data_IF_954913348798
#
_entry.id   IF_954913348798
#
_cell.length_a   1.000
_cell.length_b   1.000
_cell.length_c   1.000
_cell.angle_alpha   90.00
_cell.angle_beta   90.00
_cell.angle_gamma   90.00
#
_symmetry.space_group_name_H-M   'P 1'
#
loop_
_entity.id
_entity.type
_entity.pdbx_description
1 polymer ?
#
# COMPACT_ATOMS: atom_id res chain seq x y z
N UNK A 1 7.11 -0.82 -2.27
CA UNK A 1 6.55 -1.54 -3.73
C UNK A 1 7.19 -2.36 -4.35
N UNK A 2 7.81 -1.67 -5.35
CA UNK A 2 8.83 -2.41 -6.27
C UNK A 2 9.15 -3.87 -5.73
N UNK A 3 9.95 -4.37 -4.59
CA UNK A 3 10.53 -5.18 -3.92
C UNK A 3 9.27 -6.81 -4.16
N UNK A 4 8.20 -6.54 -3.31
CA UNK A 4 6.96 -7.27 -3.79
C UNK A 4 6.38 -7.76 -4.88
N UNK A 5 6.33 -6.84 -5.26
CA UNK A 5 5.52 -6.73 -7.10
C UNK A 5 6.35 -6.91 -8.19
N UNK A 6 7.46 -6.90 -8.19
CA UNK A 6 8.92 -7.55 -8.94
C UNK A 6 9.38 -8.86 -8.59
N UNK A 7 9.48 -9.19 -7.40
CA UNK A 7 10.25 -10.14 -7.43
C UNK A 7 9.60 -11.43 -6.07
N UNK A 8 7.79 -11.21 -6.46
CA UNK A 8 7.25 -12.32 -5.74
C UNK A 8 6.19 -11.94 -6.82
N UNK A 9 4.95 -13.29 -6.54
CA UNK A 9 3.75 -12.85 -6.80
C UNK A 9 3.00 -12.25 -6.88
N UNK A 10 2.57 -11.92 -5.70
CA UNK A 10 1.55 -10.71 -5.53
C UNK A 10 1.24 -9.23 -6.50
N UNK A 11 0.74 -8.83 -6.64
CA UNK A 11 0.04 -7.51 -7.20
C UNK A 11 -0.95 -7.01 -6.49
N UNK A 12 -0.16 -5.65 -6.47
CA UNK A 12 -0.91 -4.55 -5.69
C UNK A 12 -2.23 -4.19 -6.73
N UNK A 13 -3.15 -4.37 -5.68
CA UNK A 13 -4.63 -4.13 -6.74
C UNK A 13 -5.88 -2.46 -6.57
N UNK A 14 -5.16 -1.87 -5.00
CA UNK A 14 -5.63 -0.73 -4.68
C UNK A 14 -5.13 -0.41 -3.66
N UNK A 15 -4.57 0.68 -3.36
CA UNK A 15 -4.26 1.61 -2.76
C UNK A 15 -4.99 2.78 -1.97
N UNK A 16 -4.89 3.09 -0.61
CA UNK A 16 -5.92 3.95 -0.09
C UNK A 16 -5.18 4.40 1.34
N UNK A 17 -4.60 6.07 0.93
CA UNK A 17 -4.44 6.60 1.72
C UNK A 17 -5.67 7.05 2.94
N UNK A 18 -5.02 6.66 4.61
CA UNK A 18 -5.93 6.91 5.54
C UNK A 18 -4.82 7.88 6.53
N UNK A 19 -5.45 8.94 6.37
CA UNK A 19 -5.26 10.32 8.01
C UNK A 19 -5.68 9.80 8.95
N UNK A 20 -5.02 9.05 9.72
CA UNK A 20 -5.35 8.62 11.00
C UNK A 20 -4.65 10.10 12.40
N UNK A 21 -3.90 10.73 11.75
CA UNK A 21 -2.87 12.02 12.66
C UNK A 21 -3.36 13.04 12.22
N UNK A 22 -4.29 13.56 11.73
CA UNK A 22 -4.58 15.28 11.22
C UNK A 22 -3.91 16.29 11.59
N UNK A 23 -3.64 17.00 10.95
CA UNK A 23 -2.52 18.27 10.93
C UNK A 23 -0.94 18.08 11.66
N UNK A 24 -0.84 16.63 10.84
CA UNK A 24 0.26 15.97 10.62
C UNK A 24 0.99 15.57 9.67
N UNK A 25 2.17 15.67 9.04
CA UNK A 25 2.82 15.28 8.08
C UNK A 25 2.46 13.74 7.64
N UNK A 26 2.31 13.08 8.78
CA UNK A 26 1.76 11.55 8.37
C UNK A 26 0.74 10.90 7.50
N UNK A 27 1.33 10.18 7.02
CA UNK A 27 0.35 9.30 5.65
C UNK A 27 0.47 8.24 6.29
N UNK A 28 -0.66 7.22 6.32
CA UNK A 28 -0.93 6.05 6.47
C UNK A 28 -1.42 5.34 5.72
N UNK A 29 -1.19 4.11 4.66
CA UNK A 29 -2.07 3.82 3.47
C UNK A 29 -2.41 2.28 3.69
N UNK A 30 -3.56 1.72 3.52
CA UNK A 30 -3.62 0.22 3.46
C UNK A 30 -3.32 -0.13 2.05
N UNK A 31 -3.02 -1.26 1.52
CA UNK A 31 -2.92 -2.04 0.36
C UNK A 31 -3.41 -3.16 0.15
N UNK A 32 -4.33 -3.35 -0.52
CA UNK A 32 -4.81 -4.75 -0.99
C UNK A 32 -3.97 -5.17 -2.27
N UNK A 33 -3.35 -6.41 -1.85
CA UNK A 33 -2.46 -7.18 -2.64
C UNK A 33 -3.39 -8.58 -2.69
N UNK A 34 -2.91 -9.13 -3.75
CA UNK A 34 -3.52 -10.47 -4.09
C UNK A 34 -2.42 -11.64 -4.97
N UNK A 35 -2.33 -12.57 -4.72
CA UNK A 35 -1.34 -13.65 -5.54
C UNK A 35 -1.63 -13.46 -7.16
N UNK A 36 -1.22 -13.50 -8.56
CA UNK A 36 -1.86 -13.65 -9.30
C UNK A 36 -2.08 -15.21 -9.51
#
# INVERSE_FOLDING_TARGET
LAYLTQNSPYKAQKIQPVDMFPHTAHIETVVLMSRK
#
